data_IF_981868077854
#
_entry.id   IF_981868077854
#
_cell.length_a   1.000
_cell.length_b   1.000
_cell.length_c   1.000
_cell.angle_alpha   90.00
_cell.angle_beta   90.00
_cell.angle_gamma   90.00
#
_symmetry.space_group_name_H-M   'P 1'
#
loop_
_entity.id
_entity.type
_entity.pdbx_description
1 polymer ?
#
# COMPACT_ATOMS: atom_id res chain seq x y z
N UNK A 1 20.06 -3.14 -16.15
CA UNK A 1 18.72 -3.54 -16.30
C UNK A 1 18.36 -5.08 -15.34
N UNK A 2 17.74 -4.62 -14.45
CA UNK A 2 16.98 -5.84 -13.76
C UNK A 2 16.18 -6.40 -14.23
N UNK A 3 16.05 -7.86 -14.65
CA UNK A 3 15.24 -8.27 -14.82
C UNK A 3 13.79 -8.64 -14.77
N UNK A 4 12.89 -8.48 -15.06
CA UNK A 4 11.28 -8.35 -14.46
C UNK A 4 11.30 -9.59 -13.40
N UNK A 5 10.42 -9.46 -12.46
CA UNK A 5 9.72 -10.03 -11.63
C UNK A 5 8.47 -11.07 -12.46
N UNK A 6 8.79 -12.46 -11.71
CA UNK A 6 7.98 -13.40 -12.74
C UNK A 6 6.21 -13.70 -12.64
N UNK A 7 6.03 -12.77 -10.95
CA UNK A 7 4.69 -12.96 -10.80
C UNK A 7 3.99 -11.69 -11.19
N UNK A 8 2.75 -11.40 -11.64
CA UNK A 8 2.03 -10.86 -11.93
C UNK A 8 2.14 -9.93 -9.98
N UNK A 9 2.18 -8.24 -10.21
CA UNK A 9 2.59 -7.58 -9.52
C UNK A 9 1.43 -7.58 -8.36
N UNK A 10 -0.15 -7.96 -8.78
CA UNK A 10 -0.95 -8.03 -7.40
C UNK A 10 -0.90 -9.45 -6.69
N UNK A 11 -0.23 -10.27 -7.56
CA UNK A 11 0.14 -11.96 -6.52
C UNK A 11 0.97 -11.67 -5.68
N UNK A 12 1.89 -10.40 -6.30
CA UNK A 12 3.31 -10.30 -5.34
C UNK A 12 3.10 -10.07 -4.05
N UNK A 13 2.31 -8.78 -4.09
CA UNK A 13 1.69 -7.94 -3.33
C UNK A 13 0.72 -9.02 -2.17
N UNK A 14 -0.28 -9.90 -2.90
CA UNK A 14 -0.66 -11.11 -1.93
C UNK A 14 0.29 -11.77 -0.93
N UNK A 15 1.02 -12.57 -1.52
CA UNK A 15 2.33 -12.98 -0.96
C UNK A 15 3.02 -12.08 0.26
N UNK A 16 3.11 -10.61 -0.05
CA UNK A 16 4.07 -10.10 1.18
C UNK A 16 2.91 -9.68 2.10
N UNK A 17 1.71 -9.44 2.00
CA UNK A 17 0.57 -9.53 3.12
C UNK A 17 0.26 -10.75 3.88
N UNK A 18 0.35 -11.84 3.13
CA UNK A 18 -0.07 -13.14 3.46
C UNK A 18 1.63 -13.63 4.22
N UNK A 19 2.41 -13.21 4.30
CA UNK A 19 3.89 -14.19 5.30
C UNK A 19 3.73 -12.53 6.59
N UNK A 20 3.44 -11.39 6.05
CA UNK A 20 3.21 -10.32 7.19
C UNK A 20 2.10 -10.87 8.00
N UNK A 21 0.70 -11.21 7.59
CA UNK A 21 -0.17 -11.67 8.47
C UNK A 21 -0.44 -12.75 9.05
N UNK A 22 0.45 -13.69 8.79
CA UNK A 22 0.73 -15.30 9.49
C UNK A 22 2.04 -15.37 10.25
N UNK A 23 2.70 -14.07 10.59
CA UNK A 23 3.51 -14.14 11.42
C UNK A 23 3.49 -13.73 12.85
N UNK A 24 3.73 -14.81 13.83
CA UNK A 24 3.30 -14.94 14.97
C UNK A 24 5.07 -14.78 15.69
N UNK A 25 5.65 -13.30 16.26
CA UNK A 25 6.58 -13.78 16.68
C UNK A 25 6.84 -14.40 17.99
N UNK A 26 5.59 -14.70 18.97
CA UNK A 26 5.99 -15.48 20.17
C UNK A 26 5.64 -17.06 19.51
N UNK A 27 5.58 -17.46 18.45
CA UNK A 27 5.74 -18.79 18.36
C UNK A 27 7.14 -18.86 17.19
N UNK A 28 7.95 -18.31 16.37
CA UNK A 28 8.76 -18.46 15.74
C UNK A 28 9.37 -17.14 15.15
N UNK A 29 10.70 -17.79 14.30
CA UNK A 29 11.42 -16.31 14.44
C UNK A 29 11.42 -15.66 12.81
N UNK A 30 11.28 -14.76 12.84
CA UNK A 30 10.78 -14.13 10.83
C UNK A 30 11.90 -15.17 10.12
N UNK A 31 12.91 -15.53 10.30
CA UNK A 31 13.53 -16.06 9.33
C UNK A 31 12.97 -17.80 8.66
N UNK A 32 12.77 -18.52 10.44
CA UNK A 32 12.03 -19.42 10.36
C UNK A 32 10.85 -19.52 9.33
N UNK A 33 9.95 -18.67 10.14
CA UNK A 33 8.44 -18.24 9.37
C UNK A 33 8.80 -18.18 7.88
N UNK A 34 9.77 -17.38 7.69
CA UNK A 34 9.41 -16.70 5.91
C UNK A 34 10.17 -18.48 4.81
N UNK A 35 11.16 -18.94 5.52
CA UNK A 35 11.54 -19.92 4.99
C UNK A 35 10.70 -21.19 4.90
N UNK A 36 9.75 -21.17 5.78
CA UNK A 36 8.42 -22.10 6.28
C UNK A 36 7.42 -22.03 5.07
N UNK A 37 7.07 -20.76 5.25
CA UNK A 37 6.04 -19.80 4.06
C UNK A 37 6.47 -20.32 2.55
N UNK A 38 7.69 -20.07 2.04
CA UNK A 38 8.37 -19.90 0.86
C UNK A 38 8.07 -21.34 0.36
N UNK A 39 8.84 -22.24 1.31
CA UNK A 39 8.73 -23.90 1.09
C UNK A 39 7.45 -24.06 0.74
N UNK A 40 6.24 -23.97 1.54
CA UNK A 40 4.70 -24.35 1.70
C UNK A 40 4.52 -23.60 0.26
N UNK A 41 4.76 -22.41 0.11
CA UNK A 41 3.99 -21.74 -1.97
C UNK A 41 4.52 -22.45 -2.75
N UNK A 42 5.49 -22.99 -2.45
CA UNK A 42 6.29 -23.44 -4.23
C UNK A 42 6.72 -22.62 -4.72
N UNK A 43 7.13 -21.36 -4.75
CA UNK A 43 7.44 -20.30 -5.54
C UNK A 43 8.25 -20.82 -6.15
N UNK A 44 8.70 -20.60 -7.47
CA UNK A 44 9.59 -21.30 -8.29
C UNK A 44 10.80 -20.30 -8.88
N UNK A 45 10.19 -18.60 -8.49
CA UNK A 45 11.75 -17.61 -9.23
C UNK A 45 11.68 -17.09 -7.72
N UNK A 46 13.44 -17.67 -7.78
CA UNK A 46 14.16 -16.41 -6.63
C UNK A 46 14.10 -15.47 -6.37
N UNK A 47 14.21 -14.51 -7.34
CA UNK A 47 13.55 -13.13 -7.16
C UNK A 47 12.56 -12.84 -6.74
N UNK A 48 11.18 -13.44 -6.61
CA UNK A 48 9.67 -13.33 -6.18
C UNK A 48 10.06 -13.68 -4.67
N UNK A 49 10.82 -14.69 -4.88
CA UNK A 49 10.64 -15.04 -3.07
C UNK A 49 11.68 -13.96 -2.35
N UNK A 50 12.69 -13.59 -2.66
CA UNK A 50 13.48 -12.92 -2.35
C UNK A 50 13.03 -10.89 -1.81
N UNK A 51 11.93 -11.16 -3.54
CA UNK A 51 11.61 -9.69 -2.66
C UNK A 51 10.25 -9.98 -1.79
N UNK A 52 9.71 -10.63 -1.79
CA UNK A 52 8.24 -11.26 -0.56
C UNK A 52 8.95 -11.08 0.99
N UNK A 53 10.65 -11.85 0.42
CA UNK A 53 11.61 -12.22 2.43
C UNK A 53 11.55 -10.18 2.45
N UNK A 54 12.71 -9.88 1.74
CA UNK A 54 13.18 -8.46 1.85
C UNK A 54 11.87 -7.65 2.23
N UNK A 55 10.74 -7.95 1.74
CA UNK A 55 9.09 -6.78 2.13
C UNK A 55 9.15 -7.40 3.82
N UNK A 56 9.39 -8.45 3.88
CA UNK A 56 8.24 -8.83 5.11
C UNK A 56 9.63 -8.76 6.28
N UNK A 57 10.96 -8.63 6.07
CA UNK A 57 12.67 -8.47 6.87
C UNK A 57 12.10 -6.86 7.33
N UNK A 58 12.12 -5.86 6.46
CA UNK A 58 11.92 -4.66 6.15
C UNK A 58 10.23 -4.49 7.20
N UNK A 59 9.57 -5.08 7.19
CA UNK A 59 7.93 -5.20 8.00
C UNK A 59 8.41 -5.00 9.34
N UNK A 60 8.77 -6.08 9.57
CA UNK A 60 9.42 -6.70 10.93
C UNK A 60 10.19 -5.88 11.84
N UNK A 61 11.76 -5.46 11.34
CA UNK A 61 11.84 -4.07 11.47
C UNK A 61 11.79 -3.03 11.82
N UNK A 62 10.67 -2.58 11.02
CA UNK A 62 10.13 -1.12 11.01
C UNK A 62 8.85 -1.03 11.18
N UNK A 63 8.79 -3.02 12.39
CA UNK A 63 7.40 -2.51 12.55
C UNK A 63 6.73 -1.34 13.35
N UNK A 64 7.03 -0.48 14.19
CA UNK A 64 6.56 0.11 15.17
C UNK A 64 6.77 1.69 14.36
N UNK A 65 7.16 1.70 13.40
CA UNK A 65 6.96 3.20 12.87
C UNK A 65 5.76 2.94 11.30
N UNK A 66 5.82 1.96 10.76
CA UNK A 66 4.83 1.47 9.82
C UNK A 66 3.71 1.48 10.70
N UNK A 67 3.38 0.27 12.05
CA UNK A 67 2.43 0.67 12.56
C UNK A 67 1.92 1.93 13.46
N UNK A 68 2.43 3.36 13.60
CA UNK A 68 2.18 4.50 14.08
C UNK A 68 1.91 5.38 12.70
N UNK A 69 2.31 5.03 11.42
CA UNK A 69 1.65 5.26 10.12
C UNK A 69 0.30 4.74 9.92
N UNK A 70 0.10 3.77 9.88
CA UNK A 70 -1.06 2.63 9.93
C UNK A 70 -2.31 3.23 10.86
N UNK A 71 -1.43 3.43 12.02
CA UNK A 71 -2.95 4.41 12.65
C UNK A 71 -3.50 5.64 12.49
N UNK A 72 -2.68 6.22 12.46
CA UNK A 72 -2.57 7.67 11.89
C UNK A 72 -3.31 8.09 10.77
N UNK A 73 -3.08 6.81 9.83
CA UNK A 73 -4.26 6.68 8.47
C UNK A 73 -5.61 6.57 8.63
N UNK A 74 -6.00 5.14 9.19
CA UNK A 74 -7.13 4.78 9.84
C UNK A 74 -7.74 5.76 10.70
N UNK A 75 -7.00 6.61 11.50
CA UNK A 75 -7.49 7.79 12.51
C UNK A 75 -8.17 8.79 11.02
N UNK A 76 -7.28 8.89 10.50
CA UNK A 76 -7.77 9.95 9.77
C UNK A 76 -8.81 10.07 8.25
N UNK A 77 -8.26 8.66 7.88
CA UNK A 77 -9.26 8.07 6.59
C UNK A 77 -10.30 6.94 7.24
N UNK A 78 -10.95 6.99 8.33
CA UNK A 78 -11.04 5.28 8.35
C UNK A 78 -12.88 5.34 7.95
N UNK A 79 -13.32 6.62 7.68
CA UNK A 79 -14.42 6.49 6.79
C UNK A 79 -14.33 6.57 5.05
N UNK A 80 -13.20 6.29 4.33
CA UNK A 80 -12.70 6.29 3.75
C UNK A 80 -12.21 4.85 2.91
N UNK A 81 -11.42 3.89 3.83
CA UNK A 81 -10.76 2.65 3.86
C UNK A 81 -11.13 1.84 4.93
N UNK A 82 -11.84 0.55 4.49
CA UNK A 82 -11.95 -0.56 5.05
C UNK A 82 -10.66 -1.25 5.91
N UNK A 83 -11.52 -1.72 6.91
CA UNK A 83 -10.59 -2.40 7.88
C UNK A 83 -9.69 -3.84 7.21
N UNK A 84 -10.15 -4.67 6.87
CA UNK A 84 -9.90 -6.15 5.48
C UNK A 84 -8.70 -5.34 5.06
N UNK A 85 -8.75 -3.94 4.69
CA UNK A 85 -7.39 -4.08 3.64
C UNK A 85 -6.00 -3.15 4.44
N UNK A 86 -5.95 -3.70 6.13
CA UNK A 86 -4.94 -3.25 6.96
C UNK A 86 -3.16 -3.61 6.57
N UNK A 87 -3.48 -4.97 6.30
CA UNK A 87 -2.38 -5.61 5.53
C UNK A 87 -1.87 -4.86 4.48
N UNK A 88 -2.71 -4.74 3.05
CA UNK A 88 -2.40 -3.88 2.21
C UNK A 88 -1.44 -2.37 2.59
N UNK A 89 -2.12 -1.54 3.01
CA UNK A 89 -2.08 -0.30 3.32
C UNK A 89 -0.72 -0.52 4.24
N UNK A 90 -0.36 -1.54 5.30
CA UNK A 90 0.79 -1.80 5.77
C UNK A 90 1.77 -2.17 5.07
N UNK A 91 1.47 -2.90 3.96
CA UNK A 91 2.16 -3.22 3.07
C UNK A 91 3.33 -1.81 2.15
N UNK A 92 2.35 -1.10 1.54
CA UNK A 92 2.19 0.04 1.09
C UNK A 92 2.74 0.39 1.58
N UNK A 93 2.48 1.56 2.83
CA UNK A 93 2.99 2.22 3.41
C UNK A 93 4.51 2.34 3.80
N UNK A 94 4.78 0.91 3.46
CA UNK A 94 6.39 0.18 3.94
C UNK A 94 7.06 0.46 2.84
N UNK A 95 6.50 0.01 2.03
CA UNK A 95 7.17 0.19 0.33
C UNK A 95 7.54 1.55 0.11
N UNK A 96 6.50 2.45 0.22
CA UNK A 96 6.55 4.19 0.18
C UNK A 96 7.78 4.58 0.70
N UNK A 97 7.84 4.49 2.07
CA UNK A 97 8.29 5.39 3.33
C UNK A 97 9.81 4.76 2.97
N UNK A 98 10.01 2.99 3.14
CA UNK A 98 11.13 3.20 3.74
C UNK A 98 11.90 2.39 2.34
N UNK A 99 11.20 2.58 1.10
CA UNK A 99 11.77 1.31 -0.01
C UNK A 99 11.33 2.22 -1.28
N UNK A 100 11.04 3.15 -1.47
CA UNK A 100 10.68 3.98 -2.84
C UNK A 100 11.76 4.18 -3.37
N UNK A 101 13.18 4.93 -2.56
CA UNK A 101 14.48 5.23 -3.70
C UNK A 101 14.81 3.97 -4.03
N UNK A 102 15.19 2.44 -3.41
CA UNK A 102 15.42 1.46 -3.88
C UNK A 102 14.78 0.95 -4.70
N UNK A 103 13.37 0.82 -4.69
CA UNK A 103 12.20 0.25 -5.59
C UNK A 103 12.41 1.65 -6.92
N UNK A 104 12.95 1.09 -8.13
CA UNK A 104 12.89 1.65 -8.83
C UNK A 104 11.40 2.70 -9.53
N UNK A 105 11.19 3.85 -9.98
CA UNK A 105 9.79 3.91 -9.96
C UNK A 105 8.91 3.58 -10.97
N UNK A 106 9.57 2.88 -12.11
CA UNK A 106 9.15 1.62 -13.06
C UNK A 106 7.87 0.80 -11.92
N UNK A 107 9.09 0.02 -11.18
CA UNK A 107 8.50 -1.13 -10.50
C UNK A 107 7.22 -0.74 -9.31
N UNK A 108 7.49 0.33 -8.54
CA UNK A 108 6.65 1.00 -7.25
C UNK A 108 5.70 0.92 -8.35
N UNK A 109 5.73 1.65 -9.36
CA UNK A 109 4.41 2.48 -10.37
C UNK A 109 3.54 0.69 -10.68
N UNK A 110 3.72 -0.24 -11.30
CA UNK A 110 3.22 -1.22 -11.29
C UNK A 110 3.07 -2.12 -10.22
N UNK A 111 2.98 -1.96 -9.10
CA UNK A 111 2.96 -2.76 -7.67
C UNK A 111 1.48 -1.42 -7.16
N UNK A 112 1.64 -0.39 -7.61
CA UNK A 112 0.42 0.59 -7.45
C UNK A 112 -0.57 0.14 -8.08
N UNK A 113 -0.22 0.09 -9.43
CA UNK A 113 -1.84 0.26 -10.12
C UNK A 113 -1.95 -1.16 -10.70
N UNK A 114 -1.61 -2.26 -9.96
CA UNK A 114 -2.39 -3.74 -9.68
C UNK A 114 -3.09 -3.54 -8.47
N UNK A 115 -2.64 -2.55 -7.63
CA UNK A 115 -4.00 -2.56 -6.64
C UNK A 115 -5.37 -1.89 -7.04
N UNK A 116 -6.30 -1.66 -6.26
CA UNK A 116 -7.67 -1.33 -6.25
C UNK A 116 -7.18 0.65 -6.38
N UNK A 117 -8.00 1.20 -7.62
CA UNK A 117 -7.42 2.48 -7.59
C UNK A 117 -8.52 3.59 -6.59
N UNK A 118 -8.79 3.58 -6.24
CA UNK A 118 -9.68 4.38 -4.73
C UNK A 118 -8.73 4.39 -3.75
N UNK A 119 -8.11 2.90 -3.62
CA UNK A 119 -7.92 2.40 -2.26
C UNK A 119 -6.52 3.15 -2.14
N UNK A 120 -5.39 2.88 -3.57
CA UNK A 120 -4.67 3.41 -3.61
C UNK A 120 -4.26 4.83 -3.43
N UNK A 121 -5.23 5.61 -4.16
CA UNK A 121 -5.44 7.21 -4.07
C UNK A 121 -5.68 7.96 -2.69
N UNK A 122 -6.33 7.02 -1.78
CA UNK A 122 -6.55 7.66 -0.69
C UNK A 122 -5.33 7.46 0.34
N UNK A 123 -4.50 6.35 0.04
CA UNK A 123 -3.07 6.28 0.78
C UNK A 123 -2.10 7.40 -0.08
N UNK A 124 -2.06 7.09 -0.99
CA UNK A 124 -0.86 8.59 -1.90
C UNK A 124 -1.53 9.86 -1.50
N UNK A 125 -3.15 10.38 -1.34
CA UNK A 125 -3.09 11.47 -1.16
C UNK A 125 -2.42 12.02 0.54
N UNK A 126 -2.83 10.65 1.10
CA UNK A 126 -2.61 10.78 3.08
C UNK A 126 -0.71 10.56 2.72
N UNK A 127 -0.25 10.23 2.47
CA UNK A 127 1.37 10.13 2.79
C UNK A 127 1.91 10.81 2.02
N UNK A 128 1.41 11.80 0.81
CA UNK A 128 2.39 12.49 0.17
C UNK A 128 1.87 14.30 0.86
N UNK A 129 1.37 14.53 1.68
CA UNK A 129 0.51 15.28 2.19
C UNK A 129 1.49 15.45 3.61
N UNK A 130 2.52 16.98 3.30
CA UNK A 130 3.09 16.79 4.75
C UNK A 130 2.81 17.64 5.73
N UNK A 131 1.30 18.18 5.78
CA UNK A 131 0.30 18.34 7.26
C UNK A 131 -0.17 17.32 7.60
N UNK A 132 -0.20 16.28 6.87
CA UNK A 132 -0.84 14.89 7.71
C UNK A 132 0.35 14.38 8.32
N UNK A 133 1.57 14.01 7.40
CA UNK A 133 2.63 13.64 8.38
C UNK A 133 3.03 14.13 9.35
N UNK A 134 3.19 15.39 9.27
CA UNK A 134 3.52 16.64 10.46
C UNK A 134 2.41 16.47 11.70
N UNK A 135 1.01 16.22 11.06
CA UNK A 135 0.48 16.49 12.38
C UNK A 135 -0.19 14.74 12.75
N UNK A 136 0.10 14.44 12.49
CA UNK A 136 -0.42 12.67 13.01
C UNK A 136 1.15 11.66 13.01
N UNK A 137 1.86 11.39 12.35
CA UNK A 137 2.77 10.82 12.21
C UNK A 137 4.21 11.33 13.01
N UNK A 138 4.86 12.73 13.24
CA UNK A 138 5.88 13.01 13.24
C UNK A 138 6.42 12.67 14.83
N UNK A 139 5.37 13.51 15.34
CA UNK A 139 5.36 13.13 17.02
C UNK A 139 5.46 11.96 17.70
N UNK A 140 4.62 10.81 17.30
CA UNK A 140 4.54 9.31 17.42
C UNK A 140 6.01 8.95 17.11
N UNK A 141 6.20 9.35 16.09
CA UNK A 141 7.70 8.75 15.37
C UNK A 141 9.14 9.17 16.03
N UNK A 142 9.02 10.29 16.55
CA UNK A 142 10.18 11.13 17.44
C UNK A 142 10.24 10.73 18.90
N UNK A 143 9.14 9.62 19.46
CA UNK A 143 9.00 9.15 20.71
C UNK A 143 10.04 7.38 20.36
N UNK A 144 10.07 7.35 19.08
CA UNK A 144 10.58 5.83 18.51
C UNK A 144 12.40 6.32 17.89
N UNK A 145 12.42 7.10 17.44
CA UNK A 145 13.69 7.78 16.58
C UNK A 145 14.14 9.29 17.26
N UNK A 146 15.29 9.38 16.81
CA UNK A 146 15.58 10.76 16.84
C UNK A 146 15.19 11.98 16.06
N UNK A 147 14.76 12.70 16.66
CA UNK A 147 14.32 14.17 15.69
C UNK A 147 15.00 13.88 14.09
N UNK A 148 15.99 13.95 14.13
CA UNK A 148 16.64 14.80 12.25
C UNK A 148 16.19 13.21 11.74
N UNK A 149 16.32 12.22 12.27
CA UNK A 149 15.94 11.01 11.57
C UNK A 149 14.54 10.87 11.04
N UNK A 150 13.60 11.67 11.65
CA UNK A 150 11.79 11.68 11.58
C UNK A 150 11.82 12.84 10.72
N UNK A 151 12.57 13.91 10.84
CA UNK A 151 12.61 14.99 9.93
C UNK A 151 13.30 14.57 8.21
N UNK A 152 13.46 14.07 8.45
CA UNK A 152 14.55 13.52 7.17
C UNK A 152 14.11 11.96 6.18
N UNK A 153 12.95 11.39 6.84
CA UNK A 153 12.72 10.45 6.41
C UNK A 153 11.35 11.56 5.80
N UNK A 154 10.80 12.24 6.24
CA UNK A 154 9.44 12.72 5.98
C UNK A 154 9.91 13.46 4.57
N UNK A 155 10.99 14.62 4.67
CA UNK A 155 11.19 14.86 3.58
C UNK A 155 11.50 13.94 2.39
N UNK A 156 12.50 12.88 2.66
CA UNK A 156 12.29 11.88 1.73
C UNK A 156 11.35 11.74 1.28
N UNK A 157 10.47 11.04 1.81
CA UNK A 157 9.09 10.28 1.48
C UNK A 157 8.41 12.01 0.38
N UNK A 158 8.29 13.10 0.55
CA UNK A 158 7.63 14.15 0.07
C UNK A 158 8.74 14.56 -1.21
N UNK A 159 9.74 14.22 -0.94
CA UNK A 159 10.72 14.65 -2.24
C UNK A 159 10.13 13.63 -3.83
N UNK A 160 9.66 12.15 -3.42
CA UNK A 160 9.52 11.42 -4.44
C UNK A 160 7.81 11.89 -5.55
N UNK A 161 7.26 13.42 -4.66
CA UNK A 161 5.80 13.50 -4.84
C UNK A 161 5.80 13.90 -6.66
N UNK A 162 6.98 14.92 -7.64
CA UNK A 162 7.13 14.93 -8.28
C UNK A 162 7.19 13.81 -9.32
N UNK A 163 7.85 13.19 -9.09
CA UNK A 163 7.97 11.84 -9.90
C UNK A 163 6.91 10.94 -10.00
N UNK A 164 5.79 11.23 -8.89
CA UNK A 164 4.98 10.52 -9.07
C UNK A 164 3.27 11.13 -9.17
N UNK A 165 3.41 12.10 -9.71
CA UNK A 165 2.21 13.21 -9.97
C UNK A 165 1.61 12.75 -11.34
N UNK A 166 2.19 11.92 -12.23
CA UNK A 166 1.24 11.48 -13.73
C UNK A 166 0.46 10.53 -12.87
N UNK A 167 1.44 9.55 -12.47
CA UNK A 167 0.67 7.98 -11.22
C UNK A 167 -0.15 8.24 -10.95
N UNK A 168 -0.27 9.42 -9.81
CA UNK A 168 -1.55 10.02 -8.87
C UNK A 168 -2.76 10.30 -9.87
N UNK A 169 -2.53 11.34 -11.17
CA UNK A 169 -2.97 12.12 -11.82
C UNK A 169 -4.17 10.79 -12.54
N UNK A 170 -3.32 9.70 -13.16
CA UNK A 170 -3.92 8.51 -13.71
C UNK A 170 -4.53 8.10 -13.01
N UNK A 171 -4.66 7.24 -11.59
CA UNK A 171 -5.62 7.00 -10.77
C UNK A 171 -6.77 7.96 -10.49
N UNK A 172 -6.48 8.95 -10.15
CA UNK A 172 -7.63 10.15 -10.08
C UNK A 172 -8.65 9.89 -11.03
N UNK A 173 -8.29 10.08 -12.82
CA UNK A 173 -8.89 10.45 -13.57
C UNK A 173 -9.54 8.13 -13.66
N UNK A 174 -9.28 7.16 -13.54
CA UNK A 174 -9.67 6.11 -13.30
C UNK A 174 -10.67 5.92 -12.65
N UNK A 175 -10.55 6.39 -11.03
CA UNK A 175 -11.89 6.53 -10.27
C UNK A 175 -12.28 7.60 -10.20
N UNK A 176 -12.39 8.76 -10.58
CA UNK A 176 -13.46 9.49 -11.87
C UNK A 176 -14.19 8.60 -12.79
N UNK A 177 -13.93 8.09 -13.55
CA UNK A 177 -14.37 7.47 -14.66
C UNK A 177 -14.94 6.21 -14.52
N UNK A 178 -14.92 5.23 -13.02
CA UNK A 178 -15.59 3.89 -12.65
C UNK A 178 -16.70 4.48 -12.37
N UNK A 179 -16.86 5.80 -11.15
CA UNK A 179 -17.95 5.96 -10.29
C UNK A 179 -18.89 7.36 -11.59
N UNK A 180 -18.28 7.36 -12.53
CA UNK A 180 -19.54 8.25 -13.86
C UNK A 180 -19.73 7.05 -14.41
N UNK A 181 -19.14 5.72 -14.29
CA UNK A 181 -19.78 4.27 -15.00
C UNK A 181 -21.31 4.00 -14.09
N UNK A 182 -20.84 4.00 -13.14
CA UNK A 182 -21.91 3.13 -11.93
C UNK A 182 -23.10 4.31 -11.81
N UNK A 183 -22.80 5.59 -11.70
CA UNK A 183 -23.45 6.76 -11.62
C UNK A 183 -24.95 5.95 -13.11
N UNK A 184 -24.05 6.22 -14.64
CA UNK A 184 -24.91 6.09 -15.52
C UNK A 184 -25.62 4.25 -15.51
N UNK A 185 -25.18 3.67 -14.70
CA UNK A 185 -25.64 2.41 -14.57
C UNK A 185 -26.96 2.14 -13.81
N UNK A 186 -26.61 3.19 -12.12
CA UNK A 186 -27.78 2.76 -11.64
C UNK A 186 -28.56 4.07 -11.95
N UNK A 187 -28.40 5.03 -13.00
CA UNK A 187 -29.45 5.79 -13.60
C UNK A 187 -30.30 5.32 -14.73
N UNK A 188 -29.44 4.09 -15.13
CA UNK A 188 -30.39 3.56 -16.67
C UNK A 188 -31.61 2.33 -15.58
N UNK A 189 -30.76 1.82 -14.61
CA UNK A 189 -31.85 0.74 -13.85
C UNK A 189 -32.99 1.31 -13.27
N UNK A 190 -32.91 2.39 -12.39
CA UNK A 190 -34.04 3.32 -12.02
C UNK A 190 -34.92 3.86 -13.12
N UNK A 191 -34.34 4.12 -14.36
CA UNK A 191 -35.44 4.66 -15.56
C UNK A 191 -36.13 3.21 -16.12
N UNK A 192 -35.59 2.19 -16.07
CA UNK A 192 -36.07 1.16 -16.53
C UNK A 192 -37.18 0.35 -15.32
N UNK A 193 -36.56 0.50 -14.34
CA UNK A 193 -37.67 0.57 -13.45
C UNK A 193 -38.77 1.05 -13.29
N UNK A 194 -39.15 2.19 -13.75
CA UNK A 194 -39.98 3.58 -13.43
C UNK A 194 -40.71 2.85 -14.61
N UNK A 195 -40.47 2.29 -15.79
CA UNK A 195 -40.89 2.55 -16.84
C UNK A 195 -42.01 0.66 -16.54
N UNK A 196 -41.71 0.25 -15.73
CA UNK A 196 -42.20 -1.33 -15.72
C UNK A 196 -43.44 -0.83 -14.65
N UNK A 197 -43.46 0.02 -13.63
CA UNK A 197 -44.48 -0.30 -12.77
C UNK A 197 -45.72 1.03 -13.20
N UNK A 198 -45.78 1.06 -14.79
CA UNK A 198 -47.10 2.45 -14.78
C UNK A 198 -47.81 1.33 -15.30
N UNK A 199 -48.85 -0.04 -14.70
CA UNK A 199 -49.12 -0.70 -15.51
C UNK A 199 -51.10 -0.34 -14.31
#
# INVERSE_FOLDING_TARGET
MEVPLSLEEGKLIWYCEEMWRTFNPAATTPDTHAEEQLAKWKLEDPKDQKFIQQVFYGLTRYKKLVGVFTQAFYFAKGGEVSRTDVDTYTVFAYLTLMRLKELQYVAYRKLILSQEPQKMLVLLHFIFNEGNLMSFCRDPWMKLYDVQYVDELIRTALSFLPDLADMISSLEEKVYMAKKAEEEEANSWAKAGSAQVTV
#
